data_IF_999214060385
#
_entry.id   IF_999214060385
#
_cell.length_a   1.000
_cell.length_b   1.000
_cell.length_c   1.000
_cell.angle_alpha   90.00
_cell.angle_beta   90.00
_cell.angle_gamma   90.00
#
_symmetry.space_group_name_H-M   'P 1'
#
loop_
_entity.id
_entity.type
_entity.pdbx_description
1 polymer ?
#
# COMPACT_ATOMS: atom_id res chain seq x y z
N UNK A 1 27.80 -53.23 -43.99
CA UNK A 1 28.19 -52.16 -43.64
C UNK A 1 27.28 -51.39 -43.09
N UNK A 2 26.86 -51.66 -41.97
CA UNK A 2 25.92 -50.55 -41.01
C UNK A 2 26.49 -49.80 -41.06
N UNK A 3 26.27 -48.86 -40.57
CA UNK A 3 26.90 -46.95 -40.35
C UNK A 3 26.25 -47.40 -38.81
N UNK A 4 27.06 -47.77 -37.44
CA UNK A 4 26.72 -47.36 -36.20
C UNK A 4 26.98 -45.43 -36.09
N UNK A 5 26.26 -44.87 -36.40
CA UNK A 5 26.19 -43.32 -35.81
C UNK A 5 24.98 -43.26 -35.59
N UNK A 6 24.81 -42.73 -34.43
CA UNK A 6 23.62 -42.29 -33.53
C UNK A 6 23.24 -41.07 -34.59
N UNK A 7 21.57 -41.16 -34.36
CA UNK A 7 20.82 -39.82 -34.92
C UNK A 7 21.12 -39.01 -34.74
N UNK A 8 21.60 -38.29 -33.51
CA UNK A 8 22.30 -37.06 -33.03
C UNK A 8 23.30 -36.03 -33.67
N UNK A 9 23.61 -36.65 -34.69
CA UNK A 9 24.41 -35.95 -35.73
C UNK A 9 23.96 -35.06 -36.77
N UNK A 10 22.53 -35.55 -36.79
CA UNK A 10 21.66 -35.18 -38.07
C UNK A 10 20.00 -34.37 -37.85
N UNK A 11 20.64 -33.38 -36.72
CA UNK A 11 19.66 -32.32 -36.16
C UNK A 11 20.15 -30.82 -35.95
N UNK A 12 20.34 -30.41 -37.19
CA UNK A 12 20.70 -29.04 -37.43
C UNK A 12 19.85 -27.90 -36.86
N UNK A 13 19.44 -27.95 -35.39
CA UNK A 13 18.63 -27.49 -34.77
C UNK A 13 19.57 -26.90 -33.67
N UNK A 14 19.84 -25.67 -34.06
CA UNK A 14 20.79 -24.85 -32.99
C UNK A 14 20.65 -24.87 -31.59
N UNK A 15 21.04 -25.78 -30.76
CA UNK A 15 20.54 -25.70 -29.64
C UNK A 15 20.98 -24.51 -28.79
N UNK A 16 19.93 -23.71 -28.57
CA UNK A 16 20.32 -22.64 -28.04
C UNK A 16 21.04 -22.55 -26.33
N UNK A 17 22.19 -22.09 -26.32
CA UNK A 17 22.85 -22.42 -25.08
C UNK A 17 21.97 -21.54 -23.76
N UNK A 18 21.93 -22.67 -22.62
CA UNK A 18 20.71 -22.21 -21.21
C UNK A 18 21.59 -20.55 -21.07
N UNK A 19 21.17 -19.32 -21.42
CA UNK A 19 21.98 -18.54 -20.89
C UNK A 19 21.48 -18.38 -19.13
N UNK A 20 22.49 -18.75 -18.43
CA UNK A 20 22.75 -19.00 -17.02
C UNK A 20 22.10 -17.72 -16.52
N UNK A 21 20.84 -17.82 -16.01
CA UNK A 21 20.33 -16.05 -15.90
C UNK A 21 21.05 -15.57 -14.69
N UNK A 22 21.79 -14.92 -14.31
CA UNK A 22 22.86 -14.63 -12.98
C UNK A 22 21.48 -13.83 -11.88
N UNK A 23 21.61 -14.53 -11.16
CA UNK A 23 20.23 -13.95 -9.83
C UNK A 23 21.10 -12.50 -9.44
N UNK A 24 20.07 -11.40 -9.65
CA UNK A 24 20.45 -10.05 -9.23
C UNK A 24 19.69 -10.00 -7.82
N UNK A 25 20.15 -9.94 -6.58
CA UNK A 25 19.51 -9.82 -5.55
C UNK A 25 19.25 -8.45 -5.14
N UNK A 26 20.07 -7.47 -6.24
CA UNK A 26 19.53 -5.98 -5.91
C UNK A 26 17.99 -5.27 -6.15
N UNK A 27 17.49 -6.45 -7.04
CA UNK A 27 16.13 -6.06 -7.49
C UNK A 27 15.00 -6.35 -5.99
N UNK A 28 14.91 -7.54 -5.45
CA UNK A 28 14.27 -8.02 -4.45
C UNK A 28 14.84 -7.02 -3.07
N UNK A 29 15.82 -6.48 -2.87
CA UNK A 29 16.27 -5.94 -1.84
C UNK A 29 16.00 -4.28 -1.68
N UNK A 30 15.93 -3.92 -2.93
CA UNK A 30 15.46 -2.24 -3.02
C UNK A 30 13.72 -2.37 -3.09
N UNK A 31 13.19 -3.77 -4.21
CA UNK A 31 11.63 -3.08 -3.18
C UNK A 31 11.97 -3.56 -2.12
N UNK A 32 11.92 -4.51 -1.38
CA UNK A 32 11.99 -4.90 -0.13
C UNK A 32 12.24 -3.34 1.24
N UNK A 33 13.61 -2.47 0.39
CA UNK A 33 13.36 -1.09 1.54
C UNK A 33 12.18 -0.58 0.57
N UNK A 34 11.60 -0.44 -0.12
CA UNK A 34 10.79 0.43 -0.37
C UNK A 34 9.14 -0.09 0.17
N UNK A 35 8.92 -0.99 0.33
CA UNK A 35 8.24 -1.73 1.63
C UNK A 35 8.22 -1.03 2.65
N UNK A 36 9.31 -1.38 3.44
CA UNK A 36 9.56 -0.81 4.63
C UNK A 36 9.44 0.72 5.00
N UNK A 37 9.57 1.43 4.32
CA UNK A 37 9.25 2.94 4.02
C UNK A 37 8.26 3.25 4.18
N UNK A 38 7.26 2.08 3.05
CA UNK A 38 5.92 2.42 2.53
C UNK A 38 5.34 2.15 4.15
N UNK A 39 5.87 1.23 4.63
CA UNK A 39 5.05 0.40 6.20
C UNK A 39 5.18 1.57 7.09
N UNK A 40 7.00 1.81 7.43
CA UNK A 40 6.95 3.15 8.21
C UNK A 40 5.87 4.42 8.06
N UNK A 41 5.59 4.82 7.11
CA UNK A 41 4.69 5.90 6.90
C UNK A 41 3.13 5.46 7.14
N UNK A 42 2.78 4.51 6.60
CA UNK A 42 1.53 3.87 6.89
C UNK A 42 1.14 3.93 8.45
N UNK A 43 2.26 3.10 9.26
CA UNK A 43 2.31 3.18 10.37
C UNK A 43 2.35 4.09 11.56
N UNK A 44 2.97 5.59 10.86
CA UNK A 44 2.44 6.66 11.52
C UNK A 44 1.06 7.30 11.36
N UNK A 45 0.41 7.01 10.15
CA UNK A 45 -0.76 7.44 9.70
C UNK A 45 -1.87 6.42 10.90
N UNK A 46 -1.66 5.21 10.76
CA UNK A 46 -2.13 4.22 11.83
C UNK A 46 -2.28 5.01 13.44
N UNK A 47 -0.86 5.52 13.69
CA UNK A 47 -0.85 6.11 15.10
C UNK A 47 -1.78 7.15 15.26
N UNK A 48 -1.41 7.88 14.17
CA UNK A 48 -2.59 9.63 14.33
C UNK A 48 -4.10 8.95 14.36
N UNK A 49 -4.42 8.05 13.59
CA UNK A 49 -6.08 7.32 13.49
C UNK A 49 -6.32 7.21 15.35
N UNK A 50 -5.06 6.07 15.65
CA UNK A 50 -5.30 5.81 16.72
C UNK A 50 -5.55 6.92 18.06
N UNK A 51 -4.71 7.94 17.61
CA UNK A 51 -4.26 8.31 18.97
C UNK A 51 -5.22 10.18 18.64
N UNK A 52 -6.02 10.24 17.27
CA UNK A 52 -7.18 11.05 16.84
C UNK A 52 -8.50 10.67 18.18
N UNK A 53 -8.34 10.82 19.16
CA UNK A 53 -9.24 10.66 19.54
C UNK A 53 -10.50 11.84 19.93
N UNK A 54 -10.09 12.84 19.74
CA UNK A 54 -10.86 14.26 19.53
C UNK A 54 -10.26 15.53 19.07
N UNK A 55 -10.41 15.47 17.81
CA UNK A 55 -9.37 17.39 17.39
C UNK A 55 -9.91 18.59 18.42
N UNK A 56 -9.23 18.96 18.70
CA UNK A 56 -9.11 19.85 19.03
C UNK A 56 -9.55 21.04 18.73
N UNK A 57 -10.09 21.88 19.64
CA UNK A 57 -10.87 23.31 19.45
C UNK A 57 -9.79 23.90 18.11
N UNK A 58 -8.56 24.24 18.40
CA UNK A 58 -7.57 25.10 17.48
C UNK A 58 -7.28 24.30 16.72
N UNK A 59 -7.23 23.08 16.34
CA UNK A 59 -7.07 22.72 14.95
C UNK A 59 -8.23 22.14 13.93
N UNK A 60 -9.25 22.14 14.47
CA UNK A 60 -11.06 22.79 14.24
C UNK A 60 -10.78 23.68 13.46
N UNK A 61 -10.58 24.56 14.46
CA UNK A 61 -10.47 26.17 13.61
C UNK A 61 -9.42 26.37 12.87
N UNK A 62 -8.17 26.11 12.50
CA UNK A 62 -7.37 25.79 12.32
C UNK A 62 -7.80 25.35 10.26
N UNK A 63 -8.29 24.08 10.58
CA UNK A 63 -9.17 23.23 9.22
C UNK A 63 -10.04 24.10 8.85
N UNK A 64 -11.23 24.97 9.55
CA UNK A 64 -12.21 26.00 8.91
C UNK A 64 -11.50 26.87 8.31
N UNK A 65 -10.69 27.34 8.86
CA UNK A 65 -10.00 28.63 8.15
C UNK A 65 -9.42 28.24 7.06
N UNK A 66 -8.33 27.23 6.72
CA UNK A 66 -8.27 26.98 5.34
C UNK A 66 -8.76 26.43 4.20
N UNK A 67 -9.99 25.82 5.30
CA UNK A 67 -11.60 25.68 3.82
C UNK A 67 -11.61 26.88 3.37
N UNK A 68 -12.08 27.72 4.49
CA UNK A 68 -12.91 29.26 4.25
C UNK A 68 -12.17 30.34 3.38
N UNK A 69 -10.76 29.93 3.27
CA UNK A 69 -9.75 30.37 2.58
C UNK A 69 -10.00 30.18 1.04
N UNK A 70 -10.47 28.89 0.84
CA UNK A 70 -10.95 28.28 -0.70
C UNK A 70 -12.30 27.95 -0.55
N UNK A 71 -13.15 29.61 -0.11
CA UNK A 71 -14.50 28.96 -0.52
C UNK A 71 -15.54 28.47 0.44
N UNK A 72 -15.23 27.83 1.42
CA UNK A 72 -16.33 27.70 2.65
C UNK A 72 -17.18 28.50 3.26
N UNK A 73 -17.83 28.50 3.94
CA UNK A 73 -18.47 28.97 5.31
C UNK A 73 -18.39 28.20 6.62
N UNK A 74 -17.26 27.22 7.02
CA UNK A 74 -17.65 26.63 8.00
C UNK A 74 -16.93 27.19 9.45
N UNK A 75 -17.59 27.15 10.45
CA UNK A 75 -16.83 27.35 11.99
C UNK A 75 -16.15 26.17 12.30
N UNK A 76 -15.30 26.29 13.64
CA UNK A 76 -14.63 24.94 13.87
C UNK A 76 -15.57 24.29 14.68
N UNK A 77 -16.65 24.89 15.45
CA UNK A 77 -17.68 23.81 15.57
C UNK A 77 -18.31 23.24 14.41
N UNK A 78 -18.58 23.62 13.20
CA UNK A 78 -18.84 22.41 12.37
C UNK A 78 -18.10 21.45 12.21
N UNK A 79 -16.65 21.67 12.75
CA UNK A 79 -15.75 20.95 12.20
C UNK A 79 -15.53 19.56 13.18
N UNK A 80 -15.69 20.37 14.62
CA UNK A 80 -15.36 18.97 15.53
C UNK A 80 -16.82 18.36 15.44
N UNK A 81 -17.97 18.86 15.35
CA UNK A 81 -19.41 17.88 15.77
C UNK A 81 -19.71 16.75 14.51
N UNK A 82 -18.65 16.85 12.99
CA UNK A 82 -18.28 16.30 11.77
C UNK A 82 -17.19 15.00 12.18
N UNK A 83 -15.92 15.73 13.10
CA UNK A 83 -14.82 14.61 13.45
C UNK A 83 -15.82 13.93 14.87
N UNK A 84 -16.55 14.38 15.82
CA UNK A 84 -17.33 13.39 16.63
C UNK A 84 -18.10 12.84 16.46
N UNK A 85 -18.93 12.93 14.82
CA UNK A 85 -20.06 11.96 14.58
C UNK A 85 -19.50 11.03 13.68
N UNK A 86 -17.63 11.40 13.04
CA UNK A 86 -16.73 10.15 12.64
C UNK A 86 -16.47 9.28 13.65
N UNK A 87 -15.97 10.14 14.88
CA UNK A 87 -15.74 8.79 15.71
C UNK A 87 -16.68 8.10 16.34
N UNK A 88 -18.17 8.78 16.16
CA UNK A 88 -18.99 8.28 17.14
C UNK A 88 -19.65 6.68 16.04
N UNK A 89 -19.07 7.08 14.72
CA UNK A 89 -19.18 6.04 13.65
C UNK A 89 -17.77 4.37 13.95
N UNK A 90 -17.03 5.44 14.90
CA UNK A 90 -15.39 4.56 14.86
C UNK A 90 -14.86 4.54 13.68
N UNK A 91 -14.91 5.65 12.92
CA UNK A 91 -14.20 5.43 11.67
C UNK A 91 -12.81 5.53 11.81
N UNK A 92 -12.50 6.51 12.96
CA UNK A 92 -10.52 6.14 13.60
C UNK A 92 -10.61 5.49 13.96
N UNK A 93 -10.94 4.60 14.76
CA UNK A 93 -10.45 3.17 15.20
C UNK A 93 -10.08 1.85 14.31
N UNK A 94 -11.07 1.99 13.72
CA UNK A 94 -11.45 0.91 12.51
C UNK A 94 -10.34 1.38 11.44
N UNK A 95 -10.20 2.41 11.12
CA UNK A 95 -8.94 2.62 10.10
C UNK A 95 -7.64 2.20 10.79
N UNK A 96 -7.50 2.95 11.98
CA UNK A 96 -5.94 2.89 12.19
C UNK A 96 -5.89 1.33 13.22
N UNK A 97 -6.60 -0.13 13.45
CA UNK A 97 -6.95 -0.98 13.36
C UNK A 97 -6.32 -1.81 12.33
N UNK A 98 -6.66 -1.79 11.15
CA UNK A 98 -6.28 -2.26 9.66
C UNK A 98 -5.59 -1.56 9.26
N UNK A 99 -5.01 -0.45 9.41
CA UNK A 99 -3.73 0.65 9.10
C UNK A 99 -2.46 -0.61 10.05
N UNK A 100 -2.32 -0.68 11.05
CA UNK A 100 -1.90 -1.05 11.41
C UNK A 100 -1.06 -2.33 11.68
N UNK A 101 -2.18 -3.02 11.64
CA UNK A 101 -2.18 -4.56 10.67
C UNK A 101 -1.70 -4.67 9.24
N UNK A 102 -1.74 -3.81 8.91
CA UNK A 102 -1.38 -3.28 7.08
C UNK A 102 0.01 -3.38 7.20
N UNK A 103 0.65 -1.88 8.06
CA UNK A 103 1.88 -1.79 8.18
C UNK A 103 2.79 -3.15 8.92
N UNK A 104 2.57 -3.95 9.91
CA UNK A 104 3.28 -5.19 10.28
C UNK A 104 3.21 -5.98 9.29
N UNK A 105 2.52 -6.36 8.45
CA UNK A 105 2.18 -7.22 7.03
C UNK A 105 3.04 -6.79 6.77
N UNK A 106 3.16 -5.53 5.88
CA UNK A 106 4.31 -4.70 4.74
C UNK A 106 5.55 -4.98 5.56
N UNK A 107 5.86 -4.92 6.51
CA UNK A 107 7.15 -4.57 7.47
C UNK A 107 7.76 -6.07 7.27
N UNK A 108 7.08 -7.24 7.36
CA UNK A 108 7.32 -8.58 7.37
C UNK A 108 7.54 -8.94 5.82
N UNK A 109 6.55 -8.31 5.28
CA UNK A 109 6.95 -8.33 3.59
C UNK A 109 8.12 -7.76 3.14
N UNK A 110 8.53 -6.72 3.14
CA UNK A 110 9.23 -6.34 3.14
C UNK A 110 11.13 -7.05 3.57
N UNK A 111 11.08 -7.05 5.13
CA UNK A 111 12.03 -8.30 5.58
C UNK A 111 12.28 -9.54 4.78
N UNK A 112 10.92 -9.62 4.51
CA UNK A 112 11.61 -11.07 3.98
C UNK A 112 11.74 -11.09 2.35
N UNK A 113 11.70 -10.06 2.02
CA UNK A 113 12.21 -9.93 0.45
C UNK A 113 13.89 -9.62 0.67
N UNK A 114 13.84 -8.92 1.70
CA UNK A 114 15.30 -8.53 1.83
C UNK A 114 16.41 -9.97 1.90
N UNK A 115 15.42 -10.90 2.38
CA UNK A 115 16.16 -12.08 2.75
C UNK A 115 15.82 -13.11 1.76
N UNK A 116 15.61 -12.50 0.77
CA UNK A 116 15.20 -13.55 -0.66
C UNK A 116 14.16 -14.65 -0.63
N UNK A 117 13.28 -14.57 0.26
CA UNK A 117 12.37 -15.44 0.72
C UNK A 117 11.11 -14.97 -0.63
N UNK A 118 10.84 -16.07 -1.18
CA UNK A 118 9.70 -15.97 -2.25
C UNK A 118 8.03 -15.99 -1.58
N UNK A 119 8.48 -16.27 -0.41
CA UNK A 119 7.08 -15.75 0.74
C UNK A 119 6.83 -14.50 0.53
N UNK A 120 7.81 -13.90 0.71
CA UNK A 120 8.02 -11.87 0.84
C UNK A 120 6.92 -11.37 -0.20
N UNK A 121 6.87 -12.02 -1.24
CA UNK A 121 6.14 -11.42 -2.31
C UNK A 121 4.76 -11.47 -2.18
N UNK A 122 4.26 -12.57 -1.69
CA UNK A 122 2.79 -12.61 -1.13
C UNK A 122 2.35 -12.29 0.26
N UNK A 123 3.39 -12.04 1.33
CA UNK A 123 2.92 -11.26 2.62
C UNK A 123 2.99 -9.58 2.16
N UNK A 124 3.74 -9.59 1.58
CA UNK A 124 3.65 -8.20 1.19
C UNK A 124 2.52 -7.81 0.42
N UNK A 125 2.07 -8.55 -0.68
CA UNK A 125 0.63 -7.86 -1.31
C UNK A 125 -0.22 -8.33 -0.36
N UNK A 126 -0.44 -9.04 0.58
CA UNK A 126 -1.20 -9.37 1.12
C UNK A 126 -1.20 -7.74 2.27
N UNK A 127 -0.13 -7.31 2.38
CA UNK A 127 -0.57 -6.28 3.14
C UNK A 127 -1.01 -5.03 2.73
N UNK A 128 -0.34 -4.81 1.63
CA UNK A 128 -0.80 -3.81 0.02
C UNK A 128 -2.79 -4.08 -0.01
N UNK A 129 -3.02 -5.35 -0.21
CA UNK A 129 -4.29 -5.74 -0.18
C UNK A 129 -5.59 -5.06 1.06
N UNK A 130 -4.73 -5.47 2.57
CA UNK A 130 -5.13 -4.89 3.45
C UNK A 130 -5.40 -3.18 3.31
N UNK A 131 -4.92 -2.67 3.19
CA UNK A 131 -4.92 -1.05 2.62
C UNK A 131 -5.65 -0.53 1.40
N UNK A 132 -6.09 -1.83 0.22
CA UNK A 132 -7.13 -1.35 -0.88
C UNK A 132 -8.26 -1.50 0.24
N UNK A 133 -8.34 -2.56 0.92
CA UNK A 133 -9.22 -2.67 1.84
C UNK A 133 -9.72 -1.64 3.06
N UNK A 134 -8.94 -1.07 3.44
CA UNK A 134 -9.42 -0.30 4.62
C UNK A 134 -9.26 0.90 4.00
N UNK A 135 -9.39 1.62 2.56
CA UNK A 135 -9.70 2.51 1.72
C UNK A 135 -10.70 2.40 1.37
N UNK A 136 -11.32 1.30 1.11
CA UNK A 136 -12.55 1.41 0.67
C UNK A 136 -13.79 1.49 2.06
N UNK A 137 -13.11 0.61 3.08
CA UNK A 137 -14.35 1.10 4.52
C UNK A 137 -14.08 2.40 4.47
N UNK A 138 -13.42 2.75 4.63
CA UNK A 138 -13.07 4.54 4.70
C UNK A 138 -13.97 4.96 4.19
N UNK A 139 -13.89 4.88 2.64
CA UNK A 139 -14.99 5.80 2.12
C UNK A 139 -16.63 5.08 2.24
N UNK A 140 -16.79 3.99 2.64
CA UNK A 140 -18.17 3.54 3.10
C UNK A 140 -18.24 4.08 4.27
N UNK A 141 -17.99 4.43 4.90
CA UNK A 141 -18.46 5.49 6.58
C UNK A 141 -18.41 6.34 6.21
N UNK A 142 -17.05 7.18 5.29
CA UNK A 142 -17.44 8.44 5.04
C UNK A 142 -18.58 9.05 4.13
N UNK A 143 -18.95 7.88 2.83
CA UNK A 143 -20.30 8.53 2.50
C UNK A 143 -21.88 8.04 3.36
N UNK A 144 -21.61 7.66 4.57
CA UNK A 144 -22.63 7.71 5.61
C UNK A 144 -22.89 8.68 6.32
N UNK A 145 -21.69 9.62 6.56
CA UNK A 145 -21.96 10.54 7.43
C UNK A 145 -22.49 11.90 6.52
N UNK A 146 -22.98 13.04 6.89
CA UNK A 146 -23.95 14.01 5.98
C UNK A 146 -22.72 15.29 6.27
N UNK A 147 -21.75 15.61 5.65
CA UNK A 147 -20.90 16.71 5.71
C UNK A 147 -21.47 17.90 5.52
N UNK A 148 -21.04 18.75 6.47
CA UNK A 148 -21.73 20.01 6.67
C UNK A 148 -21.28 21.00 5.50
N UNK A 149 -20.23 21.08 4.44
CA UNK A 149 -19.69 21.67 3.29
C UNK A 149 -19.46 20.55 2.64
N UNK A 150 -19.97 20.70 1.47
CA UNK A 150 -19.25 19.89 0.38
C UNK A 150 -17.58 19.88 0.08
N UNK A 151 -17.16 20.83 0.38
CA UNK A 151 -15.24 21.22 0.08
C UNK A 151 -14.54 20.25 1.46
N UNK A 152 -15.15 19.83 2.09
CA UNK A 152 -14.55 19.09 3.75
C UNK A 152 -15.29 17.74 3.54
N UNK A 153 -16.32 17.42 2.96
CA UNK A 153 -16.56 16.15 2.09
C UNK A 153 -15.10 15.93 0.81
N UNK A 154 -15.18 16.93 0.32
CA UNK A 154 -13.71 16.64 -1.09
C UNK A 154 -12.61 16.74 -0.36
N UNK A 155 -12.15 16.92 0.63
CA UNK A 155 -10.57 16.98 1.02
C UNK A 155 -10.83 15.50 1.64
N UNK A 156 -11.70 14.91 2.14
CA UNK A 156 -11.24 13.63 3.39
C UNK A 156 -11.22 12.77 1.85
N UNK A 157 -12.17 12.75 0.77
CA UNK A 157 -11.95 11.71 -0.23
C UNK A 157 -11.09 12.12 -1.07
N UNK A 158 -10.28 12.35 -1.28
CA UNK A 158 -9.04 13.13 -1.53
C UNK A 158 -8.13 12.93 -0.66
N UNK A 159 -7.83 12.88 0.31
CA UNK A 159 -6.65 11.39 1.87
C UNK A 159 -7.43 10.69 0.81
N UNK A 160 -8.86 9.98 1.20
CA UNK A 160 -8.64 8.25 0.94
C UNK A 160 -8.35 7.81 -0.64
N UNK A 161 -8.70 8.53 -1.62
CA UNK A 161 -8.24 8.85 -3.07
C UNK A 161 -6.12 8.57 -3.01
N UNK A 162 -6.00 9.41 -2.40
CA UNK A 162 -3.90 9.26 -2.14
C UNK A 162 -3.72 7.90 -1.79
N UNK A 163 -4.88 7.21 -0.47
CA UNK A 163 -4.31 6.40 -0.04
C UNK A 163 -4.55 4.75 -0.77
N UNK A 164 -5.55 4.93 -1.56
CA UNK A 164 -5.78 3.75 -2.76
C UNK A 164 -4.76 4.13 -3.68
N UNK A 165 -4.18 5.41 -3.88
CA UNK A 165 -2.93 5.23 -4.75
C UNK A 165 -1.81 4.36 -4.47
N UNK A 166 -1.13 5.14 -2.94
CA UNK A 166 -0.31 4.36 -2.25
C UNK A 166 -0.31 2.72 -2.01
N UNK A 167 -1.50 2.52 -1.83
CA UNK A 167 -1.53 0.83 -1.84
C UNK A 167 -1.83 0.04 -3.14
N UNK A 168 -2.55 0.49 -4.11
CA UNK A 168 -1.84 0.48 -5.48
C UNK A 168 -0.44 0.02 -5.77
N UNK A 169 0.62 1.35 -5.33
CA UNK A 169 1.93 1.05 -5.70
C UNK A 169 2.55 0.12 -5.14
N UNK A 170 2.06 0.04 -3.50
CA UNK A 170 2.37 -0.90 -2.32
C UNK A 170 2.29 -2.39 -3.30
N UNK A 171 1.57 -2.93 -3.65
CA UNK A 171 0.40 -3.65 -4.66
C UNK A 171 1.71 -4.12 -5.56
N UNK A 172 1.78 -3.37 -6.21
CA UNK A 172 2.62 -3.67 -7.62
C UNK A 172 3.62 -3.79 -7.38
N UNK A 173 4.96 -3.14 -6.58
CA UNK A 173 6.16 -3.76 -6.22
C UNK A 173 6.14 -4.80 -5.97
N UNK A 174 5.71 -5.44 -4.90
CA UNK A 174 6.15 -7.34 -4.82
C UNK A 174 6.08 -7.71 -6.33
N UNK A 175 5.29 -7.55 -6.46
CA UNK A 175 5.60 -7.94 -8.31
C UNK A 175 6.37 -8.04 -9.32
N UNK A 176 7.36 -7.19 -9.30
CA UNK A 176 7.94 -6.24 -10.33
C UNK A 176 9.29 -7.68 -10.26
N UNK A 177 9.93 -8.33 -8.70
CA UNK A 177 10.96 -9.80 -9.02
C UNK A 177 10.23 -10.67 -9.38
N UNK A 178 9.03 -10.97 -9.58
CA UNK A 178 8.45 -11.98 -10.47
C UNK A 178 8.29 -11.76 -11.96
N UNK A 179 8.27 -10.60 -12.54
CA UNK A 179 8.25 -10.59 -14.21
C UNK A 179 9.69 -9.98 -14.44
N UNK A 180 10.44 -10.06 -13.08
CA UNK A 180 12.18 -10.22 -14.38
C UNK A 180 12.42 -11.38 -13.89
N UNK A 181 13.17 -12.79 -15.35
CA UNK A 181 13.55 -13.30 -14.82
C UNK A 181 14.95 -13.84 -13.83
N UNK A 182 15.73 -12.41 -13.91
CA UNK A 182 17.06 -12.33 -12.64
C UNK A 182 16.50 -11.65 -11.55
N UNK A 183 14.95 -11.29 -11.53
CA UNK A 183 14.77 -11.33 -10.29
C UNK A 183 14.44 -13.01 -9.20
N UNK A 184 13.30 -13.35 -10.42
CA UNK A 184 12.39 -14.61 -10.16
C UNK A 184 13.85 -15.77 -9.41
N UNK A 185 15.22 -15.67 -9.94
CA UNK A 185 16.17 -16.41 -9.69
C UNK A 185 17.14 -15.95 -8.92
N UNK A 186 16.47 -15.12 -8.27
CA UNK A 186 16.88 -14.29 -6.59
C UNK A 186 16.46 -14.41 -5.66
N UNK A 187 14.89 -14.80 -6.10
CA UNK A 187 13.90 -15.24 -5.03
C UNK A 187 14.04 -16.97 -4.85
N UNK A 188 14.50 -17.23 -3.81
CA UNK A 188 14.53 -19.02 -2.88
C UNK A 188 13.22 -19.21 -2.62
#
# INVERSE_FOLDING_TARGET
MQSDLPDDVLSDEPIMPEVQIKPNKAIPITIGVCLILGSLLVGFFALSNLTTGTVSADEADALADSLNIQGANLTGSDVTDYFDELQNKSYFTTLGIIESLAAIVLLVGGALMIMGRRQGVWVGAGGAGLMLVDAVVGMIILAGVESPDPLLSLSMKFVSAFFIGCGLFCLALPFIPLLLASGRAALK
#
